data_IF_502815470264
#
_entry.id   IF_502815470264
#
_cell.length_a   1.000
_cell.length_b   1.000
_cell.length_c   1.000
_cell.angle_alpha   90.00
_cell.angle_beta   90.00
_cell.angle_gamma   90.00
#
_symmetry.space_group_name_H-M   'P 1'
#
loop_
_entity.id
_entity.type
_entity.pdbx_description
1 polymer ?
#
# COMPACT_ATOMS: atom_id res chain seq x y z
N UNK A 1 -20.50 13.26 12.49
CA UNK A 1 -19.13 13.31 12.36
C UNK A 1 -19.09 14.60 11.43
N UNK A 2 -18.33 15.72 12.46
CA UNK A 2 -18.12 17.09 12.26
C UNK A 2 -16.90 16.80 10.83
N UNK A 3 -16.94 17.25 9.97
CA UNK A 3 -16.22 17.82 8.41
C UNK A 3 -15.77 19.21 8.17
N UNK A 4 -15.75 19.89 9.74
CA UNK A 4 -15.09 21.22 9.66
C UNK A 4 -13.52 21.56 9.38
N UNK A 5 -12.88 22.47 8.62
CA UNK A 5 -12.05 22.99 7.72
C UNK A 5 -10.82 23.06 9.44
N UNK A 6 -11.18 23.14 9.95
CA UNK A 6 -10.11 23.62 11.45
C UNK A 6 -9.06 22.84 12.07
N UNK A 7 -9.94 20.92 11.63
CA UNK A 7 -8.75 20.27 12.62
C UNK A 7 -8.19 19.34 11.24
N UNK A 8 -6.91 19.34 11.51
CA UNK A 8 -5.39 18.90 11.24
C UNK A 8 -5.57 17.28 10.51
N UNK A 9 -6.24 16.88 11.39
CA UNK A 9 -6.18 14.87 11.52
C UNK A 9 -7.59 14.06 10.80
N UNK A 10 -7.82 14.98 9.88
CA UNK A 10 -9.39 14.24 9.80
C UNK A 10 -9.81 12.96 8.66
N UNK A 11 -8.12 12.30 8.08
CA UNK A 11 -8.08 11.60 7.02
C UNK A 11 -7.27 10.29 8.05
N UNK A 12 -6.02 10.70 8.74
CA UNK A 12 -5.05 10.25 9.36
C UNK A 12 -6.11 8.64 10.11
N UNK A 13 -7.03 8.56 10.92
CA UNK A 13 -7.85 7.62 11.15
C UNK A 13 -8.38 6.53 10.14
N UNK A 14 -9.01 7.45 9.09
CA UNK A 14 -9.86 6.55 8.31
C UNK A 14 -8.62 6.05 7.07
N UNK A 15 -7.37 6.16 7.24
CA UNK A 15 -6.29 5.90 6.29
C UNK A 15 -5.51 4.84 7.21
N UNK A 16 -5.68 5.09 8.36
CA UNK A 16 -4.78 4.01 9.53
C UNK A 16 -5.77 2.64 9.48
N UNK A 17 -7.24 3.15 9.36
CA UNK A 17 -8.48 2.02 9.46
C UNK A 17 -8.59 0.88 7.81
N UNK A 18 -8.05 1.64 7.25
CA UNK A 18 -8.10 1.38 5.48
C UNK A 18 -6.39 0.28 5.30
N UNK A 19 -5.59 0.65 6.05
CA UNK A 19 -4.68 0.32 6.14
C UNK A 19 -4.81 -1.44 6.96
N UNK A 20 -5.52 -0.92 8.45
CA UNK A 20 -5.25 -2.18 8.98
C UNK A 20 -6.76 -3.07 8.50
N UNK A 21 -7.15 -2.94 7.77
CA UNK A 21 -8.62 -4.13 6.98
C UNK A 21 -8.34 -4.05 5.89
N UNK A 22 -7.39 -3.31 4.90
CA UNK A 22 -7.46 -3.75 3.66
C UNK A 22 -6.01 -3.78 2.73
N UNK A 23 -5.33 -2.47 2.73
CA UNK A 23 -4.42 -2.04 2.05
C UNK A 23 -2.22 -2.68 2.49
N UNK A 24 -2.90 -2.87 4.27
CA UNK A 24 -1.64 -3.36 4.48
C UNK A 24 -0.18 -2.22 4.20
N UNK A 25 -0.34 -1.14 4.32
CA UNK A 25 0.55 0.05 3.59
C UNK A 25 1.07 0.66 4.92
N UNK A 26 2.38 0.05 5.12
CA UNK A 26 3.37 0.55 6.58
C UNK A 26 4.54 0.58 5.85
N UNK A 27 5.32 1.73 6.23
CA UNK A 27 6.72 1.82 6.35
C UNK A 27 7.59 1.37 7.37
N UNK A 28 8.69 0.75 7.27
CA UNK A 28 9.60 -0.12 7.61
C UNK A 28 11.12 0.41 7.60
N UNK A 29 11.98 0.48 8.13
CA UNK A 29 13.44 1.05 8.47
C UNK A 29 14.34 -0.08 9.26
N UNK A 30 13.95 -1.48 9.32
CA UNK A 30 14.35 -2.93 9.52
C UNK A 30 15.85 -2.92 9.02
N UNK A 31 16.39 -2.32 7.95
CA UNK A 31 17.61 -2.70 7.24
C UNK A 31 18.52 -1.81 7.79
N UNK A 32 19.60 -1.95 7.91
CA UNK A 32 21.01 -1.39 8.24
C UNK A 32 21.37 -0.04 7.36
N UNK A 33 20.41 -0.37 6.24
CA UNK A 33 20.75 1.10 5.17
C UNK A 33 19.89 1.68 4.91
N UNK A 34 19.03 1.43 5.61
CA UNK A 34 17.67 2.58 6.07
C UNK A 34 18.63 3.46 7.35
N UNK A 35 17.94 5.21 6.69
CA UNK A 35 18.82 6.03 7.36
C UNK A 35 17.83 6.68 8.03
N UNK A 36 16.57 6.03 8.66
CA UNK A 36 16.05 6.21 9.92
C UNK A 36 15.91 4.83 11.05
N UNK A 37 15.11 5.63 12.06
CA UNK A 37 15.16 4.42 13.18
C UNK A 37 14.56 3.25 12.68
N UNK A 38 15.81 1.82 13.16
CA UNK A 38 15.34 0.19 13.16
C UNK A 38 14.02 0.14 14.26
N UNK A 39 13.65 0.88 14.79
CA UNK A 39 12.64 0.51 15.86
C UNK A 39 10.85 0.98 14.86
N UNK A 40 10.90 1.44 13.68
CA UNK A 40 9.82 1.34 12.58
C UNK A 40 10.20 0.09 12.03
N UNK A 41 9.33 -1.34 12.67
CA UNK A 41 9.28 -1.83 12.34
C UNK A 41 7.84 -2.71 11.80
N UNK A 42 7.40 -3.39 11.12
CA UNK A 42 6.32 -3.90 10.67
C UNK A 42 5.67 -4.63 11.74
N UNK A 43 5.94 -5.19 12.86
CA UNK A 43 5.21 -5.25 14.21
C UNK A 43 4.90 -4.15 14.83
N UNK A 44 5.77 -2.93 14.97
CA UNK A 44 5.01 -1.68 15.88
C UNK A 44 4.14 -1.09 14.58
N UNK A 45 4.22 -1.20 13.80
CA UNK A 45 2.98 -0.23 12.60
C UNK A 45 1.42 -1.25 13.24
N UNK A 46 1.57 -2.57 12.72
CA UNK A 46 0.43 -3.15 12.79
C UNK A 46 -0.42 -3.34 13.95
N UNK A 47 0.74 -3.44 15.26
CA UNK A 47 0.27 -3.39 16.69
C UNK A 47 -0.84 -2.50 16.85
N UNK A 48 -1.05 -0.90 16.47
CA UNK A 48 -1.90 0.09 16.24
C UNK A 48 -3.16 -0.27 16.08
N UNK A 49 -3.44 -1.42 14.80
CA UNK A 49 -4.56 -1.96 14.44
C UNK A 49 -5.29 -2.54 15.93
N UNK A 50 -4.64 -3.78 16.30
CA UNK A 50 -4.98 -4.01 17.58
C UNK A 50 -5.76 -3.27 18.60
N UNK A 51 -4.70 -2.00 19.12
CA UNK A 51 -5.21 -1.09 20.22
C UNK A 51 -5.90 -0.30 20.00
N UNK A 52 -6.10 0.13 18.24
CA UNK A 52 -6.81 1.59 18.50
C UNK A 52 -7.94 0.80 17.29
N UNK A 53 -8.01 -0.14 16.82
CA UNK A 53 -9.29 -0.47 16.56
C UNK A 53 -9.98 -2.33 16.52
N UNK A 54 -9.28 -2.43 17.43
CA UNK A 54 -9.31 -4.20 17.86
C UNK A 54 -9.44 -5.05 16.81
N UNK A 55 -8.81 -4.84 15.74
CA UNK A 55 -8.50 -5.52 14.48
C UNK A 55 -7.56 -6.57 14.47
N UNK A 56 -7.38 -7.68 15.09
CA UNK A 56 -6.30 -8.77 14.81
C UNK A 56 -5.48 -8.85 13.61
N UNK A 57 -3.90 -8.50 13.94
CA UNK A 57 -2.78 -8.95 13.25
C UNK A 57 -3.02 -10.08 12.30
N UNK A 58 -3.53 -11.01 12.62
CA UNK A 58 -3.49 -12.16 12.14
C UNK A 58 -4.33 -12.05 10.89
N UNK A 59 -5.33 -11.44 11.05
CA UNK A 59 -6.09 -11.19 10.17
C UNK A 59 -5.60 -10.01 8.53
N UNK A 60 -4.65 -10.06 8.79
CA UNK A 60 -4.16 -8.56 7.86
C UNK A 60 -3.87 -8.91 6.53
N UNK A 61 -3.18 -10.32 6.58
CA UNK A 61 -2.59 -10.92 5.55
C UNK A 61 -3.74 -11.24 4.63
N UNK A 62 -4.89 -11.97 5.32
CA UNK A 62 -6.33 -12.17 4.40
C UNK A 62 -6.94 -11.25 3.74
N UNK A 63 -6.92 -10.08 4.55
CA UNK A 63 -7.54 -9.02 4.09
C UNK A 63 -7.16 -8.48 2.72
N UNK A 64 -5.55 -8.33 2.79
CA UNK A 64 -4.69 -8.05 1.90
C UNK A 64 -4.38 -8.28 0.66
N UNK A 65 -4.92 -10.13 0.52
CA UNK A 65 -4.92 -10.82 -0.38
C UNK A 65 -5.75 -11.08 -1.20
N UNK A 66 -7.42 -10.50 -0.32
CA UNK A 66 -8.15 -10.06 -0.70
C UNK A 66 -8.58 -8.85 -1.81
N UNK A 67 -7.91 -7.67 -1.14
CA UNK A 67 -7.98 -6.63 -1.71
C UNK A 67 -7.27 -6.43 -3.26
N UNK A 68 -5.62 -7.13 -2.88
CA UNK A 68 -4.99 -7.29 -3.97
C UNK A 68 -5.59 -8.03 -5.08
N UNK A 69 -6.46 -9.26 -4.71
CA UNK A 69 -7.21 -10.25 -6.01
C UNK A 69 -7.91 -9.48 -6.46
N UNK A 70 -8.90 -8.56 -5.63
CA UNK A 70 -10.27 -7.46 -5.64
C UNK A 70 -9.99 -6.22 -7.23
N UNK A 71 -8.65 -5.51 -7.19
CA UNK A 71 -8.17 -4.91 -7.54
C UNK A 71 -7.50 -5.04 -8.54
N UNK A 72 -6.58 -6.23 -8.56
CA UNK A 72 -5.75 -6.98 -9.81
C UNK A 72 -4.00 -6.48 -9.47
N UNK A 73 -3.49 -5.96 -8.34
CA UNK A 73 -2.71 -6.35 -7.94
C UNK A 73 -2.00 -5.13 -8.79
N UNK A 74 -0.26 -5.67 -9.33
CA UNK A 74 0.57 -4.65 -10.37
C UNK A 74 -0.20 -5.32 -11.86
N UNK A 75 -0.84 -6.12 -11.71
CA UNK A 75 -1.26 -6.58 -13.01
C UNK A 75 -2.33 -5.38 -14.25
N UNK A 76 -1.61 -5.58 -15.73
CA UNK A 76 -2.02 -4.37 -16.38
C UNK A 76 -3.42 -5.40 -16.92
N UNK A 77 -4.28 -5.74 -16.52
CA UNK A 77 -5.80 -6.05 -17.08
C UNK A 77 -6.92 -5.09 -17.49
N UNK A 78 -6.24 -3.73 -17.54
CA UNK A 78 -6.90 -2.56 -17.60
C UNK A 78 -6.95 -2.07 -18.79
N UNK A 79 -7.88 -1.51 -19.95
CA UNK A 79 -7.83 -1.01 -21.25
C UNK A 79 -7.95 0.64 -20.80
N UNK A 80 -7.38 1.49 -21.87
CA UNK A 80 -7.33 2.71 -21.68
C UNK A 80 -6.94 3.16 -20.70
N UNK A 81 -5.94 3.05 -19.53
CA UNK A 81 -5.81 3.67 -18.64
C UNK A 81 -3.81 4.16 -18.80
N UNK A 82 -3.62 5.25 -18.30
CA UNK A 82 -2.28 5.50 -18.67
C UNK A 82 -1.66 5.44 -16.70
N UNK A 83 -0.44 4.76 -16.72
CA UNK A 83 -0.13 4.86 -14.90
C UNK A 83 1.22 5.61 -15.37
N UNK A 84 1.22 7.05 -14.48
CA UNK A 84 2.11 8.00 -14.59
C UNK A 84 3.05 7.44 -13.32
N UNK A 85 4.20 7.16 -13.51
CA UNK A 85 4.84 7.38 -12.25
C UNK A 85 5.84 8.49 -12.38
N UNK A 86 6.11 8.95 -11.26
CA UNK A 86 7.56 10.14 -10.57
C UNK A 86 8.94 9.29 -10.99
N UNK A 87 10.14 9.76 -11.02
CA UNK A 87 11.64 9.21 -11.50
C UNK A 87 12.30 9.20 -9.99
N UNK A 88 11.68 9.84 -9.10
CA UNK A 88 11.69 10.52 -7.92
C UNK A 88 11.45 9.91 -6.32
N UNK A 89 10.11 9.42 -7.23
CA UNK A 89 8.78 9.08 -6.28
C UNK A 89 8.60 7.63 -5.69
N UNK A 90 8.99 7.94 -4.22
CA UNK A 90 9.42 6.83 -3.96
C UNK A 90 7.97 5.51 -3.86
N UNK A 91 7.29 6.23 -4.00
CA UNK A 91 5.53 4.99 -4.44
C UNK A 91 5.45 4.55 -5.84
N UNK A 92 6.59 4.54 -6.86
CA UNK A 92 6.59 4.12 -8.13
C UNK A 92 7.10 2.73 -7.87
N UNK A 93 7.90 2.20 -6.85
CA UNK A 93 7.68 0.93 -6.67
C UNK A 93 6.10 -0.06 -6.22
N UNK A 94 5.40 0.73 -6.10
CA UNK A 94 4.42 0.22 -5.96
C UNK A 94 3.10 0.30 -7.07
N UNK A 95 3.91 0.72 -8.09
CA UNK A 95 2.87 1.16 -9.06
C UNK A 95 2.84 0.19 -10.53
N UNK A 96 1.91 -0.20 -11.70
CA UNK A 96 2.78 -0.67 -12.71
C UNK A 96 3.66 0.05 -13.86
N UNK A 97 4.95 -0.41 -13.11
CA UNK A 97 6.50 0.24 -13.86
C UNK A 97 6.66 -0.26 -15.61
N UNK A 98 6.72 -1.09 -15.07
CA UNK A 98 6.59 -2.21 -16.92
C UNK A 98 5.48 -1.48 -18.16
N UNK A 99 6.33 -1.26 -18.92
CA UNK A 99 5.24 -1.83 -20.25
C UNK A 99 4.65 -3.20 -20.76
N UNK A 100 3.85 -3.07 -21.05
CA UNK A 100 3.39 -4.42 -21.63
C UNK A 100 3.96 -4.26 -23.36
N UNK A 101 5.47 -5.18 -22.86
CA UNK A 101 5.74 -5.61 -24.82
C UNK A 101 5.20 -6.58 -24.63
N UNK A 102 4.38 -6.60 -25.91
CA UNK A 102 3.83 -7.68 -26.25
C UNK A 102 5.06 -9.03 -26.53
N UNK A 103 5.17 -10.07 -25.50
CA UNK A 103 6.18 -11.00 -26.12
C UNK A 103 5.02 -11.98 -27.19
N UNK A 104 5.56 -11.91 -28.50
CA UNK A 104 5.07 -12.41 -29.46
C UNK A 104 5.39 -11.67 -30.68
N UNK A 105 6.76 -11.67 -31.64
CA UNK A 105 6.61 -11.75 -32.78
C UNK A 105 8.35 -12.35 -32.79
N UNK A 106 8.09 -13.70 -32.59
CA UNK A 106 9.14 -14.69 -33.71
C UNK A 106 8.56 -15.50 -34.03
N UNK A 107 8.03 -15.19 -35.06
CA UNK A 107 8.40 -16.08 -36.45
C UNK A 107 7.59 -15.97 -38.05
N UNK A 108 8.42 -14.90 -38.58
CA UNK A 108 8.90 -15.37 -39.79
C UNK A 108 9.75 -13.98 -40.51
#
# INVERSE_FOLDING_TARGET
METSVHTCRRAERQWTYQACTEFGFYQTCEDTTCPFSGMLTLQAQTQLCAKVFGISQHSLPAHIAFTNSFYGEDHRHTNRVLYVNGGVDPWKELSVVQGSREDGDGAQ
#
